data_IF_095096936987
#
_entry.id   IF_095096936987
#
_cell.length_a   1.000
_cell.length_b   1.000
_cell.length_c   1.000
_cell.angle_alpha   90.00
_cell.angle_beta   90.00
_cell.angle_gamma   90.00
#
_symmetry.space_group_name_H-M   'P 1'
#
loop_
_entity.id
_entity.type
_entity.pdbx_description
1 polymer ?
#
# COMPACT_ATOMS: atom_id res chain seq x y z
N UNK A 1 11.65 1.84 43.02
CA UNK A 1 10.92 0.99 41.46
C UNK A 1 11.65 2.02 40.97
N UNK A 2 12.39 1.77 39.40
CA UNK A 2 12.61 2.36 38.81
C UNK A 2 11.81 2.44 37.52
N UNK A 3 10.85 3.35 37.59
CA UNK A 3 10.29 4.25 36.29
C UNK A 3 10.75 3.71 35.12
N UNK A 4 10.97 2.72 34.48
CA UNK A 4 11.47 2.08 32.87
C UNK A 4 10.67 3.20 31.81
N UNK A 5 11.23 4.70 31.45
CA UNK A 5 10.56 5.85 30.26
C UNK A 5 10.92 4.94 29.42
N UNK A 6 9.77 3.92 28.41
CA UNK A 6 9.64 3.87 26.94
C UNK A 6 9.92 5.11 26.58
N UNK A 7 11.27 5.40 26.33
CA UNK A 7 11.33 6.64 24.74
C UNK A 7 10.90 5.85 23.41
N UNK A 8 9.81 5.96 23.25
CA UNK A 8 9.24 5.81 21.91
C UNK A 8 10.45 6.64 20.76
N UNK A 9 11.22 6.03 20.44
CA UNK A 9 11.61 6.48 19.37
C UNK A 9 11.27 6.60 18.19
N UNK A 10 10.96 7.90 17.96
CA UNK A 10 9.87 8.03 16.93
C UNK A 10 11.28 8.53 15.49
N UNK A 11 11.77 7.23 15.82
CA UNK A 11 13.22 7.41 14.18
C UNK A 11 12.22 7.71 13.11
N UNK A 12 12.80 8.20 11.55
CA UNK A 12 12.33 7.68 10.27
C UNK A 12 12.46 6.26 10.68
N UNK A 13 11.33 5.58 10.20
CA UNK A 13 10.78 4.04 9.74
C UNK A 13 11.59 4.09 8.99
N UNK A 14 12.21 2.47 8.71
CA UNK A 14 13.16 2.19 7.86
C UNK A 14 12.19 2.58 6.61
N UNK A 15 10.98 2.36 6.68
CA UNK A 15 10.69 2.85 5.21
C UNK A 15 10.64 4.35 4.46
N UNK A 16 10.26 5.46 5.67
CA UNK A 16 10.65 6.72 5.00
C UNK A 16 12.09 6.97 4.91
N UNK A 17 13.06 6.61 4.84
CA UNK A 17 14.51 6.40 4.66
C UNK A 17 14.74 5.74 3.19
N UNK A 18 13.78 4.66 3.18
CA UNK A 18 13.98 3.94 1.35
C UNK A 18 12.98 4.74 0.53
N UNK A 19 12.19 5.75 1.07
CA UNK A 19 11.26 6.52 0.05
C UNK A 19 12.22 7.36 0.02
N UNK A 20 12.88 8.17 1.05
CA UNK A 20 13.90 9.02 0.65
C UNK A 20 14.80 8.97 -0.43
N UNK A 21 15.72 8.01 -0.13
CA UNK A 21 16.45 7.62 -1.19
C UNK A 21 16.35 6.96 -2.61
N UNK A 22 14.91 6.45 -2.72
CA UNK A 22 14.81 5.99 -3.85
C UNK A 22 14.35 7.71 -4.96
N UNK A 23 13.74 8.34 -3.78
CA UNK A 23 13.80 9.65 -3.99
C UNK A 23 14.85 10.69 -4.80
N UNK A 24 16.19 10.45 -4.08
CA UNK A 24 17.49 11.21 -4.17
C UNK A 24 18.06 10.57 -5.68
N UNK A 25 18.19 9.22 -5.78
CA UNK A 25 18.62 8.25 -7.17
C UNK A 25 17.51 8.68 -8.42
N UNK A 26 15.88 9.10 -7.97
CA UNK A 26 15.74 9.38 -9.49
C UNK A 26 15.75 10.69 -9.65
N UNK A 27 16.24 11.72 -8.60
CA UNK A 27 16.78 12.64 -8.75
C UNK A 27 18.26 13.21 -9.29
N UNK A 28 19.07 12.15 -9.19
CA UNK A 28 20.68 11.99 -9.41
C UNK A 28 20.57 11.10 -10.60
N UNK A 29 19.18 11.05 -11.30
CA UNK A 29 19.11 10.51 -12.84
C UNK A 29 19.68 8.84 -13.11
N UNK A 30 19.76 8.57 -11.82
CA UNK A 30 20.26 6.76 -12.19
C UNK A 30 19.22 6.15 -12.68
N UNK A 31 18.20 6.31 -12.61
CA UNK A 31 17.03 5.47 -12.84
C UNK A 31 15.75 5.94 -13.30
N UNK A 32 15.65 5.70 -14.82
CA UNK A 32 14.60 6.42 -15.69
C UNK A 32 13.27 5.56 -15.11
N UNK A 33 13.19 5.15 -14.35
CA UNK A 33 11.44 4.47 -13.80
C UNK A 33 10.62 5.63 -13.34
N UNK A 34 9.27 4.99 -14.10
CA UNK A 34 7.94 5.86 -13.63
C UNK A 34 8.17 6.29 -12.04
N UNK A 35 7.49 7.18 -11.75
CA UNK A 35 7.35 8.13 -10.22
C UNK A 35 6.77 7.47 -9.29
N UNK A 36 5.93 6.60 -9.99
CA UNK A 36 4.72 5.33 -9.13
C UNK A 36 5.69 4.57 -8.73
N UNK A 37 7.26 3.88 -9.20
CA UNK A 37 8.02 2.76 -8.60
C UNK A 37 8.33 3.38 -7.25
N UNK A 38 8.84 4.34 -7.48
CA UNK A 38 9.64 5.19 -6.54
C UNK A 38 8.90 5.41 -5.35
N UNK A 39 7.97 6.11 -5.55
CA UNK A 39 6.49 6.09 -4.47
C UNK A 39 5.87 4.59 -3.75
N UNK A 40 6.46 3.51 -4.49
CA UNK A 40 5.92 2.08 -3.92
C UNK A 40 6.26 2.11 -2.68
N UNK A 41 7.48 2.19 -2.09
CA UNK A 41 7.03 2.89 -0.19
C UNK A 41 6.57 2.84 0.53
N UNK A 42 6.11 4.50 -0.18
CA UNK A 42 4.86 5.18 0.37
C UNK A 42 3.23 4.69 0.08
N UNK A 43 3.09 3.67 -1.10
CA UNK A 43 2.18 3.07 -1.27
C UNK A 43 1.50 1.87 -1.08
N UNK A 44 2.59 1.04 -0.85
CA UNK A 44 2.22 -0.33 -0.68
C UNK A 44 1.04 -0.56 0.62
N UNK A 45 0.94 0.01 1.30
CA UNK A 45 0.02 0.01 2.73
C UNK A 45 -1.45 -0.03 1.40
N UNK A 46 -1.74 1.06 0.71
CA UNK A 46 -2.75 1.84 0.01
C UNK A 46 -2.78 1.11 -0.74
N UNK A 47 -1.77 0.43 -1.56
CA UNK A 47 -2.37 -0.13 -2.93
C UNK A 47 -2.40 -1.78 -2.18
N UNK A 48 -2.26 -2.62 -1.30
CA UNK A 48 -2.72 -3.77 -0.92
C UNK A 48 -3.82 -3.51 -0.53
N UNK A 49 -4.38 -2.13 0.04
CA UNK A 49 -5.51 -2.22 0.61
C UNK A 49 -6.76 -1.88 -0.44
N UNK A 50 -7.00 -1.02 -1.53
CA UNK A 50 -7.11 -0.86 -2.69
C UNK A 50 -7.48 -2.31 -3.15
N UNK A 51 -6.40 -3.30 -3.68
CA UNK A 51 -6.62 -4.26 -4.32
C UNK A 51 -7.77 -5.32 -3.43
N UNK A 52 -7.89 -5.09 -1.97
CA UNK A 52 -8.24 -6.00 -1.62
C UNK A 52 -9.79 -6.00 -1.87
N UNK A 53 -10.12 -4.50 -1.83
CA UNK A 53 -11.82 -3.99 -1.68
C UNK A 53 -11.92 -3.83 -3.22
N UNK A 54 -10.70 -3.87 -4.78
CA UNK A 54 -11.25 -4.34 -6.15
C UNK A 54 -11.69 -5.48 -6.11
N UNK A 55 -11.07 -6.22 -5.46
CA UNK A 55 -11.34 -8.06 -5.45
C UNK A 55 -12.42 -8.31 -4.72
N UNK A 56 -13.22 -7.70 -3.63
CA UNK A 56 -14.06 -8.12 -2.48
C UNK A 56 -15.00 -7.41 -3.61
N UNK A 57 -15.39 -6.18 -4.24
CA UNK A 57 -16.74 -6.42 -4.79
C UNK A 57 -16.65 -7.03 -6.43
N UNK A 58 -15.72 -7.13 -6.72
CA UNK A 58 -15.81 -7.95 -7.75
C UNK A 58 -15.91 -9.45 -7.34
N UNK A 59 -16.08 -9.77 -6.81
CA UNK A 59 -16.85 -11.23 -5.80
C UNK A 59 -17.82 -11.20 -5.51
N UNK A 60 -18.54 -10.20 -4.68
CA UNK A 60 -19.96 -9.59 -4.58
C UNK A 60 -20.85 -9.35 -5.58
N UNK A 61 -20.15 -8.60 -6.63
CA UNK A 61 -20.34 -8.42 -7.72
C UNK A 61 -21.21 -9.59 -8.61
N UNK A 62 -20.10 -10.30 -9.31
CA UNK A 62 -20.28 -12.00 -9.40
C UNK A 62 -21.37 -12.66 -8.13
N UNK A 63 -21.31 -12.75 -7.37
CA UNK A 63 -22.23 -12.96 -6.62
C UNK A 63 -23.54 -12.69 -6.37
N UNK A 64 -23.41 -11.49 -7.04
CA UNK A 64 -25.09 -10.81 -7.20
C UNK A 64 -25.79 -11.51 -8.57
N UNK A 65 -24.99 -11.30 -9.81
CA UNK A 65 -25.14 -11.64 -10.73
C UNK A 65 -25.91 -12.86 -11.35
N UNK A 66 -24.57 -13.79 -10.48
CA UNK A 66 -25.36 -15.30 -10.31
C UNK A 66 -26.21 -15.56 -9.48
N UNK A 67 -26.49 -14.92 -8.49
CA UNK A 67 -28.10 -15.10 -7.78
C UNK A 67 -29.34 -14.41 -8.26
N UNK A 68 -28.94 -13.19 -9.46
CA UNK A 68 -30.12 -13.05 -9.97
C UNK A 68 -30.34 -13.60 -11.22
N UNK A 69 -29.53 -14.24 -12.10
CA UNK A 69 -30.04 -15.25 -12.75
C UNK A 69 -30.53 -16.74 -12.14
N UNK A 70 -30.22 -17.02 -11.01
CA UNK A 70 -31.03 -18.44 -10.46
C UNK A 70 -32.21 -17.84 -10.05
N UNK A 71 -32.67 -16.69 -9.28
CA UNK A 71 -33.63 -16.29 -9.17
C UNK A 71 -34.55 -15.91 -9.84
N UNK A 72 -34.09 -15.70 -11.26
CA UNK A 72 -35.29 -15.36 -12.28
C UNK A 72 -35.82 -16.63 -12.74
N UNK A 73 -35.97 -17.92 -12.47
CA UNK A 73 -36.13 -19.16 -13.33
C UNK A 73 -37.01 -19.59 -12.08
#
# INVERSE_FOLDING_TARGET
>A
MSSQTKTSGNGIGFLGLLAIVFITLKLCNVINWSWWWVTSPLWGGVAVHFAIIAISLLVHAIAIIVRSMINKK
#
